data_IF_300424231480
#
_entry.id   IF_300424231480
#
_cell.length_a   1.000
_cell.length_b   1.000
_cell.length_c   1.000
_cell.angle_alpha   90.00
_cell.angle_beta   90.00
_cell.angle_gamma   90.00
#
_symmetry.space_group_name_H-M   'P 1'
#
loop_
_entity.id
_entity.type
_entity.pdbx_description
1 polymer ?
#
# COMPACT_ATOMS: atom_id res chain seq x y z
N UNK A 1 -43.72 -35.03 -51.50
CA UNK A 1 -42.41 -34.39 -50.99
C UNK A 1 -42.64 -33.06 -50.26
N UNK A 2 -41.64 -32.55 -49.53
CA UNK A 2 -41.24 -31.30 -48.33
C UNK A 2 -41.78 -31.33 -47.21
N UNK A 3 -40.82 -32.39 -46.17
CA UNK A 3 -41.04 -32.16 -44.75
C UNK A 3 -40.70 -30.28 -44.33
N UNK A 4 -41.81 -30.29 -43.32
CA UNK A 4 -41.10 -28.29 -43.07
C UNK A 4 -40.07 -29.20 -41.68
N UNK A 5 -38.94 -28.97 -41.57
CA UNK A 5 -38.18 -28.73 -40.58
C UNK A 5 -38.61 -27.62 -39.49
N UNK A 6 -38.55 -28.36 -38.22
CA UNK A 6 -38.44 -28.39 -36.92
C UNK A 6 -37.22 -26.72 -36.73
N UNK A 7 -37.65 -25.66 -36.25
CA UNK A 7 -36.64 -24.90 -36.15
C UNK A 7 -36.97 -24.18 -34.39
N UNK A 8 -36.40 -25.57 -33.45
CA UNK A 8 -36.62 -24.92 -32.03
C UNK A 8 -35.60 -23.94 -31.90
N UNK A 9 -36.25 -22.75 -31.57
CA UNK A 9 -35.25 -21.36 -31.25
C UNK A 9 -34.75 -21.89 -29.71
N UNK A 10 -33.66 -22.00 -29.54
CA UNK A 10 -33.28 -22.39 -27.95
C UNK A 10 -33.17 -20.34 -27.76
N UNK A 11 -33.73 -19.78 -26.80
CA UNK A 11 -33.25 -18.76 -26.30
C UNK A 11 -32.12 -19.11 -25.08
N UNK A 12 -30.92 -18.97 -25.10
CA UNK A 12 -30.12 -18.76 -24.67
C UNK A 12 -30.19 -17.81 -23.51
N UNK A 13 -30.40 -18.36 -22.38
CA UNK A 13 -30.61 -17.42 -21.44
C UNK A 13 -28.87 -16.73 -20.74
N UNK A 14 -28.72 -15.93 -20.90
CA UNK A 14 -27.37 -15.12 -20.87
C UNK A 14 -27.48 -15.16 -18.97
N UNK A 15 -26.49 -16.15 -18.64
CA UNK A 15 -26.00 -16.06 -17.21
C UNK A 15 -25.76 -14.64 -16.71
N UNK A 16 -26.21 -14.31 -15.74
CA UNK A 16 -26.32 -12.57 -14.70
C UNK A 16 -24.77 -12.35 -14.92
N UNK A 17 -24.12 -11.89 -15.63
CA UNK A 17 -22.82 -11.03 -15.69
C UNK A 17 -23.11 -10.87 -13.87
N UNK A 18 -21.37 -11.98 -13.68
CA UNK A 18 -21.14 -11.49 -12.22
C UNK A 18 -21.19 -10.19 -12.17
N UNK A 19 -21.83 -9.77 -10.66
CA UNK A 19 -21.34 -7.86 -10.37
C UNK A 19 -20.13 -7.81 -10.32
N UNK A 20 -19.54 -6.99 -10.59
CA UNK A 20 -17.97 -6.27 -10.15
C UNK A 20 -18.05 -6.19 -8.71
N UNK A 21 -16.91 -6.59 -7.87
CA UNK A 21 -17.26 -5.69 -6.40
C UNK A 21 -16.82 -4.93 -6.54
N UNK A 22 -17.44 -4.01 -5.29
CA UNK A 22 -17.32 -2.57 -5.18
C UNK A 22 -16.06 -2.21 -4.73
N UNK A 23 -15.80 -1.13 -4.80
CA UNK A 23 -14.01 -0.12 -4.57
C UNK A 23 -14.56 -0.28 -2.90
N UNK A 24 -13.48 -0.85 -2.41
CA UNK A 24 -13.12 -0.45 -0.73
C UNK A 24 -14.05 1.04 -0.43
N UNK A 25 -13.98 1.13 0.67
CA UNK A 25 -14.46 2.53 1.49
C UNK A 25 -13.16 2.72 1.61
N UNK A 26 -13.12 4.38 1.87
CA UNK A 26 -11.80 5.31 2.02
C UNK A 26 -11.27 5.02 3.23
N UNK A 27 -12.18 4.37 3.79
CA UNK A 27 -11.21 3.83 5.47
C UNK A 27 -10.92 2.74 5.83
N UNK A 28 -11.12 1.89 4.31
CA UNK A 28 -10.38 0.41 4.00
C UNK A 28 -9.38 0.66 3.34
N UNK A 29 -9.68 1.47 2.51
CA UNK A 29 -7.82 2.02 1.56
C UNK A 29 -7.32 2.15 2.18
N UNK A 30 -7.02 3.33 3.32
CA UNK A 30 -6.62 3.78 4.85
C UNK A 30 -6.05 2.84 5.16
N UNK A 31 -6.64 2.25 6.16
CA UNK A 31 -6.30 0.96 6.47
C UNK A 31 -5.14 -0.53 5.85
N UNK A 32 -6.22 -0.28 5.19
CA UNK A 32 -5.03 -1.38 4.41
C UNK A 32 -3.59 -0.77 3.59
N UNK A 33 -3.45 0.77 3.72
CA UNK A 33 -1.92 1.54 3.08
C UNK A 33 -1.58 1.38 4.62
N UNK A 34 -2.16 1.67 5.78
CA UNK A 34 -1.04 1.61 6.61
C UNK A 34 -0.81 0.12 7.02
N UNK A 35 -1.93 -0.68 6.76
CA UNK A 35 -1.32 -2.12 7.21
C UNK A 35 0.12 -3.01 6.45
N UNK A 36 -0.38 -2.44 5.36
CA UNK A 36 0.84 -2.99 4.31
C UNK A 36 2.05 -2.28 4.68
N UNK A 37 2.48 -0.85 4.78
CA UNK A 37 3.43 -0.18 4.94
C UNK A 37 4.11 -0.87 6.46
N UNK A 38 3.55 -0.99 7.62
CA UNK A 38 3.31 -1.68 8.88
C UNK A 38 4.12 -2.81 8.48
N UNK A 39 3.54 -3.99 7.62
CA UNK A 39 4.67 -4.75 7.37
C UNK A 39 5.59 -5.06 6.79
N UNK A 40 5.86 -3.86 6.24
CA UNK A 40 7.25 -3.81 5.02
C UNK A 40 7.75 -3.18 6.10
N UNK A 41 7.85 -2.18 7.29
CA UNK A 41 8.80 -1.92 8.00
C UNK A 41 9.11 -2.71 8.62
N UNK A 42 8.39 -3.52 9.32
CA UNK A 42 8.77 -4.87 9.95
C UNK A 42 9.28 -5.72 9.55
N UNK A 43 9.41 -5.66 8.06
CA UNK A 43 10.15 -7.10 7.53
C UNK A 43 11.52 -5.89 7.10
N UNK A 44 11.70 -4.55 6.76
CA UNK A 44 12.96 -3.77 6.59
C UNK A 44 13.56 -4.08 8.23
N UNK A 45 13.12 -3.93 9.27
CA UNK A 45 13.90 -4.36 10.67
C UNK A 45 14.74 -5.71 10.71
N UNK A 46 13.70 -6.83 10.56
CA UNK A 46 14.33 -8.19 10.25
C UNK A 46 15.37 -8.19 9.19
N UNK A 47 15.26 -7.74 8.24
CA UNK A 47 15.96 -7.67 7.27
C UNK A 47 17.72 -7.06 7.50
N UNK A 48 17.39 -6.13 8.17
CA UNK A 48 18.49 -5.54 8.89
C UNK A 48 19.10 -6.70 10.00
N UNK A 49 18.55 -7.13 10.91
CA UNK A 49 18.88 -8.18 11.96
C UNK A 49 19.75 -9.52 11.27
N UNK A 50 19.66 -9.47 9.92
CA UNK A 50 19.79 -11.13 9.23
C UNK A 50 21.44 -10.20 8.52
N UNK A 51 21.59 -8.94 8.39
CA UNK A 51 22.50 -8.56 7.70
C UNK A 51 23.75 -7.76 8.57
N UNK A 52 24.72 -9.65 8.26
CA UNK A 52 26.25 -9.53 8.11
C UNK A 52 26.98 -8.17 8.37
N UNK A 53 26.98 -8.10 7.03
CA UNK A 53 27.57 -6.47 6.76
C UNK A 53 27.17 -5.15 6.97
N UNK A 54 26.62 -5.13 8.07
CA UNK A 54 26.23 -4.53 8.68
C UNK A 54 27.47 -3.00 9.22
N UNK A 55 26.71 -1.69 8.63
CA UNK A 55 28.13 -0.71 9.11
C UNK A 55 27.08 0.28 10.64
N UNK A 56 28.60 -0.22 11.71
CA UNK A 56 28.06 1.40 12.21
C UNK A 56 27.46 2.67 12.25
N UNK A 57 27.87 3.31 10.93
CA UNK A 57 27.66 4.20 10.14
C UNK A 57 26.29 4.54 10.14
N UNK A 58 25.96 3.23 9.63
CA UNK A 58 24.42 3.44 9.14
C UNK A 58 23.36 3.28 10.82
N UNK A 59 23.60 3.17 11.50
CA UNK A 59 22.71 3.12 12.98
C UNK A 59 21.69 4.27 12.70
N UNK A 60 21.75 5.47 12.24
CA UNK A 60 20.97 6.88 12.24
C UNK A 60 19.70 5.90 10.95
N UNK A 61 20.03 5.12 10.39
CA UNK A 61 19.19 4.10 9.46
C UNK A 61 18.31 3.46 10.08
N UNK A 62 18.41 2.73 11.23
CA UNK A 62 17.73 1.96 12.27
C UNK A 62 16.70 2.76 13.01
N UNK A 63 17.05 4.05 13.25
CA UNK A 63 16.35 4.72 14.08
C UNK A 63 15.44 5.21 13.27
N UNK A 64 15.23 5.84 12.12
CA UNK A 64 14.59 6.43 10.96
C UNK A 64 13.97 4.81 10.47
N UNK A 65 13.62 3.95 10.66
CA UNK A 65 12.92 2.97 10.21
C UNK A 65 12.48 2.84 11.34
N UNK A 66 12.77 2.49 12.22
CA UNK A 66 11.96 2.54 13.43
C UNK A 66 10.84 3.44 13.93
N UNK A 67 11.27 5.06 14.12
CA UNK A 67 10.70 6.21 14.10
C UNK A 67 9.91 6.38 12.98
N UNK A 68 9.66 5.56 11.85
CA UNK A 68 8.45 5.69 10.44
C UNK A 68 7.33 4.28 11.36
N UNK A 69 8.23 3.28 11.81
CA UNK A 69 7.15 2.13 12.37
C UNK A 69 6.29 2.69 13.38
N UNK A 70 6.94 3.53 14.43
CA UNK A 70 6.31 4.04 15.33
C UNK A 70 5.17 4.99 15.14
N UNK A 71 5.25 6.25 13.70
CA UNK A 71 4.57 6.55 13.06
C UNK A 71 3.02 5.94 12.47
N UNK A 72 3.44 4.84 12.13
CA UNK A 72 2.51 4.31 10.92
C UNK A 72 1.59 3.26 12.00
N UNK A 73 2.41 2.49 13.55
CA UNK A 73 1.73 2.33 14.90
C UNK A 73 0.87 3.04 15.44
N UNK A 74 1.04 4.17 15.73
CA UNK A 74 0.21 5.34 16.01
C UNK A 74 -1.17 5.52 15.39
N UNK A 75 -0.62 5.55 13.99
CA UNK A 75 -1.49 6.09 12.50
C UNK A 75 -2.52 4.90 12.25
N UNK A 76 -2.04 3.94 12.64
CA UNK A 76 -2.92 2.33 12.62
C UNK A 76 -4.23 2.61 14.07
N UNK A 77 -3.61 2.73 14.84
CA UNK A 77 -3.95 2.68 16.20
C UNK A 77 -5.44 3.83 16.47
N UNK A 78 -5.10 4.91 15.86
CA UNK A 78 -5.77 5.97 15.76
C UNK A 78 -5.91 6.73 14.31
N UNK A 79 -7.19 5.97 13.79
CA UNK A 79 -7.16 6.23 12.13
C UNK A 79 -7.81 7.01 11.82
N UNK A 80 -7.37 8.55 11.34
CA UNK A 80 -8.33 9.74 11.45
C UNK A 80 -9.62 9.67 10.51
N UNK A 81 -10.53 10.34 10.71
CA UNK A 81 -11.78 10.34 10.20
C UNK A 81 -11.55 11.28 8.77
N UNK A 82 -10.51 12.22 8.39
CA UNK A 82 -10.45 13.45 7.75
C UNK A 82 -9.33 12.74 7.15
N UNK A 83 -8.95 12.81 5.66
CA UNK A 83 -7.82 13.06 4.53
C UNK A 83 -6.80 13.75 4.83
N UNK A 84 -7.60 15.29 5.49
CA UNK A 84 -5.80 15.59 5.10
C UNK A 84 -5.06 15.26 6.90
N UNK A 85 -5.27 14.96 7.81
CA UNK A 85 -4.93 14.69 8.96
C UNK A 85 -4.26 13.08 8.97
N UNK A 86 -5.16 12.42 7.65
CA UNK A 86 -4.45 11.00 7.76
C UNK A 86 -3.16 11.69 7.13
N UNK A 87 -3.26 12.20 5.64
CA UNK A 87 -2.02 12.61 5.21
C UNK A 87 -0.43 13.14 5.50
N UNK A 88 -1.16 13.75 6.24
CA UNK A 88 -0.11 14.99 7.74
C UNK A 88 0.71 13.46 8.17
N UNK A 89 -0.16 12.49 8.86
CA UNK A 89 0.60 11.65 9.85
C UNK A 89 1.13 10.56 8.71
N UNK A 90 1.20 10.24 8.27
CA UNK A 90 1.53 9.21 6.80
C UNK A 90 3.12 9.79 6.26
N UNK A 91 2.68 11.29 5.82
CA UNK A 91 4.32 11.81 5.10
C UNK A 91 5.09 12.32 6.26
N UNK A 92 4.51 11.91 7.70
CA UNK A 92 5.96 12.64 8.83
C UNK A 92 6.36 11.18 8.95
N UNK A 93 5.75 9.89 8.54
CA UNK A 93 6.23 8.73 8.93
C UNK A 93 7.11 8.34 7.47
N UNK A 94 7.01 8.56 6.14
CA UNK A 94 7.39 8.80 4.91
C UNK A 94 8.81 9.34 4.76
N UNK A 95 8.85 10.54 5.43
CA UNK A 95 9.89 11.90 5.86
C UNK A 95 11.03 10.70 6.48
N UNK A 96 10.41 10.45 6.92
CA UNK A 96 11.83 9.15 7.93
C UNK A 96 12.26 8.14 7.45
N UNK A 97 11.77 7.86 6.46
CA UNK A 97 12.31 6.33 5.90
C UNK A 97 13.10 7.10 5.10
N UNK A 98 12.86 8.65 4.14
CA UNK A 98 13.04 9.09 2.85
C UNK A 98 14.63 9.53 3.65
N UNK A 99 14.72 10.11 4.78
CA UNK A 99 16.01 10.80 5.19
C UNK A 99 16.80 9.37 5.47
N UNK A 100 16.12 8.04 6.07
CA UNK A 100 17.06 7.26 6.13
C UNK A 100 17.79 6.56 4.81
N UNK A 101 16.95 6.62 4.00
CA UNK A 101 17.64 6.40 1.98
C UNK A 101 18.65 7.14 2.22
N UNK A 102 18.08 8.74 2.23
CA UNK A 102 19.28 9.23 1.95
C UNK A 102 20.97 9.31 2.61
N UNK A 103 21.03 9.14 3.53
CA UNK A 103 21.80 8.49 4.61
C UNK A 103 22.43 7.32 4.41
N UNK A 104 21.95 6.14 3.80
CA UNK A 104 22.18 5.00 3.87
C UNK A 104 23.56 4.83 2.91
N UNK A 105 24.56 4.29 3.60
CA UNK A 105 26.21 4.08 2.55
C UNK A 105 26.32 3.36 1.47
N UNK A 106 25.41 1.91 1.61
CA UNK A 106 25.75 1.16 0.74
C UNK A 106 24.55 0.78 -0.42
N UNK A 107 24.79 1.90 -1.55
CA UNK A 107 23.28 2.02 -2.24
C UNK A 107 23.05 0.78 -3.31
N UNK A 108 23.88 -0.06 -3.37
CA UNK A 108 24.17 -1.00 -4.28
C UNK A 108 23.64 -2.24 -3.14
N UNK A 109 23.42 -2.56 -1.92
CA UNK A 109 22.97 -3.69 -1.18
C UNK A 109 21.02 -4.05 -1.27
N UNK A 110 21.12 -5.48 -1.17
CA UNK A 110 19.58 -5.52 -0.96
C UNK A 110 19.01 -4.63 -0.09
N UNK A 111 18.90 -3.94 1.23
CA UNK A 111 18.57 -3.83 2.15
C UNK A 111 18.26 -2.42 1.31
N UNK A 112 19.32 -1.54 0.56
CA UNK A 112 18.80 -0.01 0.17
C UNK A 112 17.68 -0.41 -0.88
N UNK A 113 17.51 -1.37 -1.69
CA UNK A 113 16.55 -1.78 -2.82
C UNK A 113 15.23 -1.97 -2.10
N UNK A 114 15.21 -2.58 -0.92
CA UNK A 114 13.92 -2.47 -0.08
C UNK A 114 13.68 -1.10 0.69
N UNK A 115 15.12 -0.82 1.12
CA UNK A 115 14.62 0.70 2.02
C UNK A 115 13.87 1.85 0.67
N UNK A 116 14.14 2.00 -0.49
CA UNK A 116 13.67 2.42 -1.61
C UNK A 116 12.70 2.36 -2.25
N UNK A 117 12.39 0.71 -1.69
CA UNK A 117 11.22 0.27 -2.53
C UNK A 117 9.56 1.19 -1.02
N UNK A 118 9.98 0.67 -0.22
CA UNK A 118 9.53 1.36 1.57
C UNK A 118 8.93 2.49 0.54
N UNK A 119 10.27 3.66 0.94
CA UNK A 119 10.07 4.33 0.73
C UNK A 119 8.74 4.92 -0.86
N UNK A 120 8.81 4.39 -2.03
CA UNK A 120 7.80 4.48 -3.04
C UNK A 120 6.39 3.90 -2.45
N UNK A 121 6.50 2.95 -1.60
CA UNK A 121 4.85 3.07 -1.48
C UNK A 121 4.28 3.98 -0.98
N UNK A 122 5.14 4.75 0.21
CA UNK A 122 4.37 6.03 0.77
C UNK A 122 3.30 6.78 -0.52
N UNK A 123 4.49 6.92 -1.49
CA UNK A 123 4.08 7.85 -2.61
C UNK A 123 2.85 6.76 -3.06
N UNK A 124 3.03 6.13 -3.50
CA UNK A 124 1.85 4.94 -4.50
C UNK A 124 0.76 4.95 -3.40
N UNK A 125 0.98 4.52 -2.28
CA UNK A 125 -0.22 3.86 -1.53
C UNK A 125 -1.31 4.98 -1.55
N UNK A 126 -0.79 6.34 -0.88
CA UNK A 126 -1.58 7.93 -0.81
C UNK A 126 -2.75 8.45 -1.96
N UNK A 127 -1.79 7.80 -2.90
CA UNK A 127 -2.42 8.08 -4.42
C UNK A 127 -3.87 7.14 -4.59
N UNK A 128 -3.19 5.62 -4.20
CA UNK A 128 -4.19 4.54 -3.85
C UNK A 128 -5.31 5.05 -3.44
N UNK A 129 -5.26 5.38 -1.75
CA UNK A 129 -6.40 5.92 -1.05
C UNK A 129 -6.85 7.73 -1.92
N UNK A 130 -6.41 8.19 -2.70
CA UNK A 130 -7.23 9.49 -2.89
C UNK A 130 -8.07 8.79 -4.27
N UNK A 131 -7.54 7.75 -5.02
CA UNK A 131 -8.44 7.49 -6.08
C UNK A 131 -10.09 6.54 -5.67
N UNK A 132 -9.77 6.01 -4.49
CA UNK A 132 -10.68 5.68 -3.73
C UNK A 132 -11.65 6.10 -3.04
N UNK A 133 -11.28 7.22 -2.54
CA UNK A 133 -11.88 8.19 -1.73
C UNK A 133 -12.69 9.11 -3.27
N UNK A 134 -12.45 9.38 -4.25
CA UNK A 134 -12.67 10.12 -5.35
C UNK A 134 -13.81 9.24 -6.16
N UNK A 135 -13.56 8.29 -6.33
CA UNK A 135 -14.51 7.07 -6.76
C UNK A 135 -15.61 6.99 -5.92
N UNK A 136 -15.53 6.76 -4.60
CA UNK A 136 -16.48 6.52 -3.91
C UNK A 136 -17.55 8.36 -3.85
N UNK A 137 -17.05 9.20 -3.54
CA UNK A 137 -17.19 10.47 -3.91
C UNK A 137 -18.26 10.82 -4.62
N UNK A 138 -17.55 10.53 -5.85
CA UNK A 138 -18.23 11.18 -7.13
C UNK A 138 -18.65 10.20 -8.07
N UNK A 139 -18.28 8.94 -8.24
CA UNK A 139 -18.81 8.09 -8.84
C UNK A 139 -18.88 8.19 -10.52
N UNK A 140 -16.94 8.29 -10.97
CA UNK A 140 -16.41 8.13 -12.24
C UNK A 140 -16.41 6.96 -12.86
#
# INVERSE_FOLDING_TARGET
MSTKKNAARVAVQAEPCQKQPDLPSADQAMLTAVAHVQHTLEHLIRARLDDKEWDDKDVDVDFTVDLALAHIRLLRADLPLDRSTFENRWFMAGAAVNLGAQTFSRRDSLYYRRLTTTQRQFEVLVQMVEFVDEEVRYGV
#
